data_IF_272453209075
#
_entry.id   IF_272453209075
#
_cell.length_a   1.000
_cell.length_b   1.000
_cell.length_c   1.000
_cell.angle_alpha   90.00
_cell.angle_beta   90.00
_cell.angle_gamma   90.00
#
_symmetry.space_group_name_H-M   'P 1'
#
loop_
_entity.id
_entity.type
_entity.pdbx_description
1 polymer ?
#
# COMPACT_ATOMS: atom_id res chain seq x y z
N UNK A 1 15.19 18.40 4.29
CA UNK A 1 13.25 18.12 3.31
C UNK A 1 12.61 18.31 4.66
N UNK A 2 11.62 17.72 3.83
CA UNK A 2 9.86 17.89 4.73
C UNK A 2 10.32 16.51 5.33
N UNK A 3 10.69 15.42 4.78
CA UNK A 3 11.27 14.38 5.87
C UNK A 3 11.33 14.57 7.25
N UNK A 4 12.59 15.39 6.93
CA UNK A 4 13.41 15.41 8.41
C UNK A 4 13.08 16.53 8.95
N UNK A 5 12.64 17.64 8.55
CA UNK A 5 11.97 18.64 9.18
C UNK A 5 10.31 18.01 10.39
N UNK A 6 10.10 16.89 9.67
CA UNK A 6 8.65 16.33 10.10
C UNK A 6 9.00 15.41 11.17
N UNK A 7 10.31 15.12 11.44
CA UNK A 7 10.99 13.97 12.46
C UNK A 7 10.08 12.84 11.76
N UNK A 8 10.30 12.65 10.24
CA UNK A 8 9.32 11.36 9.68
C UNK A 8 10.68 10.16 9.31
N UNK A 9 10.11 8.87 8.38
CA UNK A 9 10.97 8.25 8.01
C UNK A 9 10.31 7.97 6.41
N UNK A 10 11.35 7.07 5.48
CA UNK A 10 11.40 6.86 4.55
C UNK A 10 11.50 5.09 4.96
N UNK A 11 10.94 4.66 4.36
CA UNK A 11 10.89 2.85 4.12
C UNK A 11 10.39 2.44 2.99
N UNK A 12 11.43 1.45 2.58
CA UNK A 12 10.76 0.57 1.23
C UNK A 12 10.10 -0.71 1.93
N UNK A 13 9.38 -1.06 0.40
CA UNK A 13 8.40 -2.58 0.70
C UNK A 13 9.03 -3.67 -0.14
N UNK A 14 9.01 -4.22 -0.37
CA UNK A 14 8.92 -5.69 -1.45
C UNK A 14 7.74 -5.26 -2.54
N UNK A 15 8.26 -5.70 -3.87
CA UNK A 15 7.08 -6.08 -4.58
C UNK A 15 6.25 -7.01 -4.18
N UNK A 16 5.77 -7.69 -3.75
CA UNK A 16 5.04 -8.94 -2.78
C UNK A 16 4.30 -8.23 -2.14
N UNK A 17 4.91 -7.27 -1.49
CA UNK A 17 3.98 -6.58 -0.50
C UNK A 17 3.14 -5.81 -0.99
N UNK A 18 3.69 -4.74 -1.83
CA UNK A 18 2.26 -4.41 -2.78
C UNK A 18 1.01 -4.94 -3.10
N UNK A 19 1.47 -6.32 -3.73
CA UNK A 19 0.62 -7.00 -4.37
C UNK A 19 -0.79 -7.77 -3.32
N UNK A 20 0.17 -8.26 -2.55
CA UNK A 20 -0.69 -8.37 -0.98
C UNK A 20 -1.71 -7.57 -0.59
N UNK A 21 -0.89 -6.47 -0.37
CA UNK A 21 -1.71 -5.21 0.13
C UNK A 21 -2.81 -5.33 -0.39
N UNK A 22 -2.47 -4.68 -2.40
CA UNK A 22 -3.45 -3.98 -2.96
C UNK A 22 -4.98 -5.84 -2.77
N UNK A 23 -4.35 -6.73 -2.51
CA UNK A 23 -5.56 -8.23 -2.08
C UNK A 23 -6.16 -7.77 -1.12
N UNK A 24 -5.41 -7.43 0.22
CA UNK A 24 -6.55 -7.09 1.29
C UNK A 24 -6.72 -5.63 1.46
N UNK A 25 -6.64 -4.47 0.81
CA UNK A 25 -7.58 -3.16 0.63
C UNK A 25 -8.77 -3.20 -0.26
N UNK A 26 -8.74 -4.16 -1.31
CA UNK A 26 -9.59 -4.75 -2.14
C UNK A 26 -10.51 -5.46 -1.70
N UNK A 27 -10.53 -5.87 -0.76
CA UNK A 27 -11.54 -6.82 -0.24
C UNK A 27 -12.05 -6.19 0.95
N UNK A 28 -11.70 -5.05 0.94
CA UNK A 28 -12.42 -3.87 2.27
C UNK A 28 -12.99 -2.60 1.06
N UNK A 29 -12.74 -2.47 -0.12
CA UNK A 29 -13.62 -2.20 -1.08
C UNK A 29 -12.71 -0.94 -1.84
N UNK A 30 -11.89 -0.94 -1.17
CA UNK A 30 -10.82 0.14 -2.34
C UNK A 30 -10.66 -0.76 -3.61
N UNK A 31 -10.79 0.30 -4.65
CA UNK A 31 -10.29 -0.28 -5.88
C UNK A 31 -8.97 0.92 -6.62
N UNK A 32 -7.74 0.70 -6.06
CA UNK A 32 -6.62 1.27 -5.85
C UNK A 32 -5.66 0.33 -7.33
N UNK A 33 -4.69 1.62 -7.97
CA UNK A 33 -3.58 0.65 -8.53
C UNK A 33 -2.39 0.00 -7.99
N UNK A 34 -1.60 -0.39 -7.85
CA UNK A 34 -0.38 -1.25 -7.78
C UNK A 34 0.53 -0.10 -6.53
N UNK A 35 1.08 0.65 -7.73
CA UNK A 35 1.54 1.80 -7.50
C UNK A 35 1.08 2.78 -5.77
N UNK A 36 0.20 2.57 -5.52
CA UNK A 36 -0.83 2.99 -4.48
C UNK A 36 -0.91 2.34 -2.94
N UNK A 37 -0.97 0.95 -3.41
CA UNK A 37 -1.10 -0.07 -2.68
C UNK A 37 -0.01 0.03 -2.00
N UNK A 38 1.28 0.55 -2.79
CA UNK A 38 2.80 0.40 -1.47
C UNK A 38 2.45 1.38 -0.47
N UNK A 39 1.61 2.44 -0.42
CA UNK A 39 1.75 2.93 0.63
C UNK A 39 0.65 2.33 2.28
N UNK A 40 -0.18 1.51 1.91
CA UNK A 40 -0.67 0.59 2.49
C UNK A 40 -0.20 -0.86 2.76
N UNK A 41 1.12 -1.55 2.37
CA UNK A 41 1.83 -2.46 2.53
C UNK A 41 2.96 -1.70 3.56
N UNK A 42 3.30 -0.33 3.29
CA UNK A 42 4.62 0.44 4.29
C UNK A 42 3.49 0.96 5.69
N UNK A 43 2.17 0.99 5.90
CA UNK A 43 1.21 0.72 6.58
C UNK A 43 1.67 -0.13 7.41
N UNK A 44 1.10 -1.53 6.85
CA UNK A 44 1.49 -3.09 7.43
C UNK A 44 2.20 -3.44 8.29
N UNK A 45 3.66 -2.89 7.29
CA UNK A 45 5.29 -3.06 7.89
C UNK A 45 5.15 -2.08 8.79
N UNK A 46 4.71 -0.63 8.80
CA UNK A 46 5.19 -0.12 10.59
C UNK A 46 4.30 -0.25 11.89
N UNK A 47 2.53 -1.09 11.52
CA UNK A 47 1.99 -1.74 12.31
C UNK A 47 2.59 -2.77 12.99
N UNK A 48 3.09 -3.61 12.07
CA UNK A 48 4.02 -4.70 12.86
C UNK A 48 4.82 -4.45 13.57
N UNK A 49 5.87 -3.69 12.99
CA UNK A 49 6.82 -2.80 13.76
C UNK A 49 6.77 -1.58 14.91
N UNK A 50 5.62 -1.88 15.29
CA UNK A 50 4.77 -1.18 16.33
C UNK A 50 5.25 0.21 16.67
N UNK A 51 5.57 1.09 15.09
CA UNK A 51 5.81 1.89 15.11
C UNK A 51 4.51 2.89 14.84
N UNK A 52 3.90 2.42 14.27
CA UNK A 52 1.88 2.99 14.67
C UNK A 52 1.56 2.30 15.49
N UNK A 53 0.99 2.68 16.34
CA UNK A 53 0.18 1.99 17.40
C UNK A 53 -1.34 2.05 17.54
N UNK A 54 -1.92 1.28 17.59
CA UNK A 54 -3.98 1.03 17.10
C UNK A 54 -4.51 1.69 17.81
N UNK A 55 -4.03 3.21 18.84
CA UNK A 55 -4.37 4.50 18.93
C UNK A 55 -4.26 5.51 17.97
N UNK A 56 -2.80 5.41 17.22
CA UNK A 56 -2.59 6.85 16.77
C UNK A 56 -3.40 6.78 15.32
N UNK A 57 -3.74 8.14 15.01
CA UNK A 57 -4.94 8.39 14.06
C UNK A 57 -3.97 8.51 12.98
N UNK A 58 -4.15 7.72 11.69
CA UNK A 58 -3.01 7.21 10.95
C UNK A 58 -3.94 7.65 9.62
N UNK A 59 -3.71 8.89 8.46
CA UNK A 59 -4.01 8.80 7.06
C UNK A 59 -2.78 8.31 5.96
N UNK A 60 -3.74 7.66 5.37
CA UNK A 60 -2.77 7.21 3.84
C UNK A 60 -3.35 7.66 2.62
N UNK A 61 -2.28 8.32 2.15
CA UNK A 61 -3.11 8.91 0.82
C UNK A 61 -2.81 7.95 -0.67
N UNK A 62 -3.65 7.48 -0.67
CA UNK A 62 -4.19 6.85 -2.38
C UNK A 62 -4.20 7.49 -3.20
N UNK A 63 -2.85 7.95 -3.93
CA UNK A 63 -2.96 8.76 -5.37
C UNK A 63 -3.14 8.48 -6.16
N UNK A 64 -3.64 7.37 -6.82
CA UNK A 64 -4.12 6.43 -8.12
C UNK A 64 -5.34 5.05 -7.93
N UNK A 65 -5.98 5.57 -8.77
CA UNK A 65 -7.27 4.56 -8.87
C UNK A 65 -7.14 3.78 -10.03
N UNK A 66 -7.49 2.39 -9.64
CA UNK A 66 -7.75 1.14 -10.04
C UNK A 66 -8.27 0.74 -11.77
N UNK A 67 -8.60 1.94 -11.88
CA UNK A 67 -8.73 1.78 -13.54
C UNK A 67 -7.64 2.12 -14.42
N UNK A 68 -7.19 2.79 -13.48
CA UNK A 68 -5.68 2.79 -14.50
C UNK A 68 -4.84 1.63 -14.66
N UNK A 69 -5.11 0.54 -14.17
CA UNK A 69 -4.12 -0.54 -13.97
C UNK A 69 -4.99 -2.09 -13.92
N UNK A 70 -5.91 -1.67 -14.51
CA UNK A 70 -7.45 -2.91 -14.40
C UNK A 70 -6.84 -4.36 -15.08
N UNK A 71 -5.98 -4.27 -16.51
CA UNK A 71 -5.38 -5.18 -17.07
C UNK A 71 -3.84 -5.88 -16.00
N UNK A 72 -3.32 -5.06 -15.18
CA UNK A 72 -2.72 -5.70 -14.16
C UNK A 72 -3.65 -6.31 -13.31
N UNK A 73 -4.36 -6.12 -12.72
CA UNK A 73 -4.95 -6.49 -11.76
C UNK A 73 -5.62 -7.90 -11.96
N UNK A 74 -6.15 -7.58 -13.63
CA UNK A 74 -7.20 -9.57 -14.14
C UNK A 74 -5.69 -9.79 -14.09
N UNK A 75 -4.45 -10.02 -14.55
CA UNK A 75 -3.37 -10.39 -14.92
C UNK A 75 -3.04 -11.36 -13.33
N UNK A 76 -2.99 -10.65 -12.12
CA UNK A 76 -2.91 -11.17 -10.88
C UNK A 76 -3.91 -11.91 -11.18
N UNK A 77 -4.88 -11.60 -10.55
CA UNK A 77 -6.31 -12.54 -10.57
C UNK A 77 -6.59 -13.81 -11.55
N UNK A 78 -5.92 -14.01 -12.40
CA UNK A 78 -5.45 -14.99 -13.50
C UNK A 78 -4.28 -16.03 -12.85
N UNK A 79 -3.56 -15.59 -11.94
CA UNK A 79 -2.86 -16.44 -11.89
C UNK A 79 -0.89 -16.51 -12.37
N UNK A 80 -1.15 -15.29 -13.13
CA UNK A 80 -0.15 -14.70 -14.17
C UNK A 80 0.41 -14.27 -13.27
N UNK A 81 1.99 -14.79 -13.27
CA UNK A 81 2.97 -14.41 -12.62
C UNK A 81 3.29 -12.83 -13.06
N UNK A 82 3.11 -12.16 -11.95
CA UNK A 82 3.78 -10.37 -12.49
C UNK A 82 5.13 -10.57 -11.60
#
# INVERSE_FOLDING_TARGET
SAVKNSGGAIIAVEEREIWESLQKVSKLGFYIEPTSAAATAGLSQLINKGIIKPKDSTVVILTGFGLKATDKIVELKNGKRL
#
